data_IF_283732907629
#
_entry.id   IF_283732907629
#
_cell.length_a   1.000
_cell.length_b   1.000
_cell.length_c   1.000
_cell.angle_alpha   90.00
_cell.angle_beta   90.00
_cell.angle_gamma   90.00
#
_symmetry.space_group_name_H-M   'P 1'
#
loop_
_entity.id
_entity.type
_entity.pdbx_description
1 polymer ?
#
# COMPACT_ATOMS: atom_id res chain seq x y z
N UNK A 1 -14.77 5.56 -7.88
CA UNK A 1 -14.67 4.75 -6.80
C UNK A 1 -13.92 5.52 -5.81
N UNK A 2 -12.94 6.75 -6.37
CA UNK A 2 -12.33 7.86 -5.26
C UNK A 2 -13.74 9.01 -4.76
N UNK A 3 -14.89 9.46 -5.95
CA UNK A 3 -15.81 9.98 -5.69
C UNK A 3 -16.82 8.92 -4.66
N UNK A 4 -17.00 7.95 -4.18
CA UNK A 4 -17.95 7.09 -3.38
C UNK A 4 -17.15 6.99 -1.91
N UNK A 5 -15.31 7.33 -2.34
CA UNK A 5 -14.61 6.95 -0.62
C UNK A 5 -13.60 8.13 -0.67
N UNK A 6 -13.63 8.89 -0.43
CA UNK A 6 -13.18 10.31 -0.24
C UNK A 6 -12.02 10.45 0.81
N UNK A 7 -10.78 10.45 1.37
CA UNK A 7 -10.02 10.34 1.70
C UNK A 7 -9.52 9.00 2.44
N UNK A 8 -9.55 8.05 1.39
CA UNK A 8 -8.75 6.67 1.58
C UNK A 8 -7.76 7.03 1.22
N UNK A 9 -6.60 5.75 1.39
CA UNK A 9 -5.39 6.02 0.81
C UNK A 9 -5.23 4.77 0.16
N UNK A 10 -5.30 4.95 -1.42
CA UNK A 10 -5.28 3.81 -2.54
C UNK A 10 -3.43 3.55 -2.68
N UNK A 11 -3.97 2.06 -2.35
CA UNK A 11 -2.91 1.14 -2.34
C UNK A 11 -2.47 0.50 -3.87
N UNK A 12 -1.38 0.16 -4.66
CA UNK A 12 -1.08 -0.38 -5.24
C UNK A 12 -0.13 -1.61 -5.19
N UNK A 13 -1.03 -2.91 -6.00
CA UNK A 13 0.36 -4.49 -5.42
C UNK A 13 1.56 -4.07 -6.00
N UNK A 14 2.87 -4.16 -4.66
CA UNK A 14 4.09 -3.52 -5.41
C UNK A 14 4.43 -5.09 -6.64
N UNK A 15 4.29 -6.07 -6.41
CA UNK A 15 4.97 -7.11 -7.53
C UNK A 15 4.24 -6.89 -8.41
N UNK A 16 2.84 -6.25 -8.68
CA UNK A 16 2.15 -5.80 -10.28
C UNK A 16 2.90 -4.93 -10.71
N UNK A 17 3.34 -3.77 -9.44
CA UNK A 17 3.61 -2.16 -10.09
C UNK A 17 4.88 -2.73 -11.11
N UNK A 18 5.95 -3.37 -10.51
CA UNK A 18 7.12 -3.62 -10.18
C UNK A 18 7.12 -4.06 -12.09
N UNK A 19 6.35 -5.18 -12.28
CA UNK A 19 6.19 -5.75 -13.70
C UNK A 19 5.63 -4.56 -14.58
N UNK A 20 4.70 -3.96 -14.21
CA UNK A 20 3.84 -2.68 -15.03
C UNK A 20 5.69 -2.11 -15.57
N UNK A 21 6.09 -1.50 -14.51
CA UNK A 21 7.57 -0.75 -14.94
C UNK A 21 8.87 -1.53 -15.59
N UNK A 22 8.78 -2.36 -15.54
CA UNK A 22 9.81 -3.75 -16.05
C UNK A 22 9.77 -3.58 -17.48
N UNK A 23 8.24 -3.71 -17.77
CA UNK A 23 7.31 -4.06 -19.24
C UNK A 23 7.91 -2.82 -19.93
N UNK A 24 7.97 -2.05 -19.69
CA UNK A 24 8.37 -0.51 -20.31
C UNK A 24 9.94 -0.42 -20.30
N UNK A 25 10.54 -0.93 -19.28
CA UNK A 25 11.74 -0.55 -19.32
C UNK A 25 12.81 -0.95 -20.47
N UNK A 26 13.23 -0.84 -21.27
CA UNK A 26 14.22 -1.06 -22.34
C UNK A 26 15.47 -2.17 -21.73
N UNK A 27 15.79 -3.51 -22.24
CA UNK A 27 16.27 -4.69 -21.57
C UNK A 27 17.62 -4.15 -21.37
N UNK A 28 18.24 -3.27 -22.08
CA UNK A 28 20.09 -2.56 -21.64
C UNK A 28 19.83 -2.01 -20.21
N UNK A 29 18.04 -1.72 -19.69
CA UNK A 29 18.27 -1.17 -18.27
C UNK A 29 17.53 -1.60 -17.25
N UNK A 30 17.32 -2.53 -17.67
CA UNK A 30 16.02 -3.52 -17.07
C UNK A 30 16.37 -4.17 -15.55
N UNK A 31 17.81 -4.26 -15.50
CA UNK A 31 18.44 -4.44 -14.19
C UNK A 31 18.80 -3.54 -13.01
N UNK A 32 19.38 -2.36 -14.18
CA UNK A 32 19.09 -1.06 -13.33
C UNK A 32 17.98 -0.38 -12.79
N UNK A 33 16.91 -0.64 -13.31
CA UNK A 33 15.90 -0.36 -12.99
C UNK A 33 14.84 -1.33 -12.01
N UNK A 34 15.55 -2.53 -12.33
CA UNK A 34 15.19 -3.61 -11.09
C UNK A 34 15.76 -3.06 -9.31
N UNK A 35 16.79 -2.69 -9.27
CA UNK A 35 17.63 -2.50 -8.10
C UNK A 35 16.88 -1.04 -7.53
N UNK A 36 16.73 -0.19 -8.08
CA UNK A 36 16.12 1.18 -8.13
C UNK A 36 14.90 1.26 -7.58
N UNK A 37 13.74 0.02 -8.25
CA UNK A 37 12.67 -0.17 -7.61
C UNK A 37 12.58 -0.60 -6.54
N UNK A 38 13.30 -1.79 -6.03
CA UNK A 38 14.03 -2.00 -4.83
C UNK A 38 14.05 -1.35 -3.95
N UNK A 39 15.00 -0.21 -4.25
CA UNK A 39 15.20 0.94 -3.20
C UNK A 39 13.80 1.89 -3.06
N UNK A 40 13.25 2.34 -3.87
CA UNK A 40 12.14 3.10 -3.83
C UNK A 40 11.13 2.32 -2.85
N UNK A 41 10.78 1.19 -3.69
CA UNK A 41 9.46 0.23 -2.36
C UNK A 41 10.15 -0.03 -0.98
N UNK A 42 11.69 0.09 -1.25
CA UNK A 42 11.94 -0.42 0.48
C UNK A 42 12.23 0.77 1.34
N UNK A 43 11.85 1.99 0.78
CA UNK A 43 12.36 3.22 1.73
C UNK A 43 11.69 3.22 3.26
N UNK A 44 12.24 4.12 3.96
CA UNK A 44 11.81 4.62 5.08
C UNK A 44 10.60 5.08 5.78
N UNK A 45 10.70 6.22 4.60
CA UNK A 45 9.38 6.79 4.37
C UNK A 45 9.37 7.43 2.81
N UNK A 46 7.83 8.31 2.76
CA UNK A 46 7.81 8.98 1.88
C UNK A 46 8.54 9.83 0.99
N UNK A 47 9.14 10.72 1.73
CA UNK A 47 10.36 11.91 1.35
C UNK A 47 11.29 10.70 0.66
N UNK A 48 11.65 9.68 1.67
CA UNK A 48 12.99 8.95 0.83
C UNK A 48 12.92 8.67 -0.45
N UNK A 49 11.41 7.79 0.10
CA UNK A 49 11.02 7.26 -2.30
C UNK A 49 11.04 8.26 -2.77
N UNK A 50 10.60 9.28 -2.38
CA UNK A 50 10.51 10.47 -3.27
C UNK A 50 12.25 11.13 -3.73
N UNK A 51 12.88 11.39 -2.89
CA UNK A 51 14.67 11.42 -3.24
C UNK A 51 14.92 10.47 -4.22
N UNK A 52 14.55 9.17 -3.89
CA UNK A 52 15.47 8.13 -4.77
C UNK A 52 14.79 8.18 -6.09
N UNK A 53 13.39 8.37 -6.16
CA UNK A 53 12.67 8.34 -7.44
C UNK A 53 13.41 9.74 -8.58
N UNK A 54 13.56 11.19 -7.71
CA UNK A 54 13.92 11.87 -8.86
C UNK A 54 15.38 11.91 -9.01
N UNK A 55 16.02 11.11 -8.08
CA UNK A 55 17.50 10.94 -8.35
C UNK A 55 17.35 9.95 -9.81
N UNK A 56 16.61 9.08 -9.86
CA UNK A 56 16.65 8.39 -10.95
C UNK A 56 15.98 8.68 -12.21
N UNK A 57 14.97 9.73 -12.25
CA UNK A 57 14.43 10.15 -13.39
C UNK A 57 16.11 10.91 -14.16
N UNK A 58 16.87 11.98 -12.64
CA UNK A 58 18.49 12.70 -13.38
C UNK A 58 18.95 11.62 -14.31
N UNK A 59 18.77 10.39 -13.85
CA UNK A 59 20.02 9.18 -14.83
C UNK A 59 19.69 8.51 -15.99
N UNK A 60 17.75 8.61 -16.05
CA UNK A 60 17.14 7.58 -16.78
C UNK A 60 16.11 8.31 -17.86
N UNK A 61 16.01 9.86 -17.82
CA UNK A 61 15.27 10.36 -18.46
C UNK A 61 15.13 10.41 -19.73
N UNK A 62 15.96 10.02 -20.46
CA UNK A 62 16.29 10.23 -22.09
C UNK A 62 16.28 8.30 -22.25
N UNK A 63 16.75 7.72 -21.52
CA UNK A 63 16.73 5.97 -21.81
C UNK A 63 15.73 4.70 -21.59
N UNK A 64 14.94 5.45 -20.71
CA UNK A 64 13.59 4.85 -19.92
C UNK A 64 12.39 5.83 -19.88
N UNK A 65 12.06 6.92 -20.68
CA UNK A 65 10.67 7.24 -20.95
C UNK A 65 9.96 6.79 -20.29
N UNK A 66 9.06 5.67 -20.98
CA UNK A 66 8.01 4.94 -20.57
C UNK A 66 8.03 4.30 -19.56
N UNK A 67 9.11 4.27 -18.79
CA UNK A 67 8.86 3.24 -17.84
C UNK A 67 9.15 4.16 -16.24
N UNK A 68 9.62 5.66 -16.86
CA UNK A 68 9.93 6.53 -15.70
C UNK A 68 8.35 6.82 -15.41
N UNK A 69 7.29 7.25 -17.00
CA UNK A 69 6.20 8.38 -16.79
C UNK A 69 5.14 6.79 -15.85
N UNK A 70 5.12 5.51 -16.16
CA UNK A 70 4.70 4.51 -15.39
C UNK A 70 5.14 4.41 -13.90
N UNK A 71 5.93 4.78 -13.92
CA UNK A 71 6.94 4.52 -12.40
C UNK A 71 6.05 5.70 -11.52
N UNK A 72 5.85 7.23 -12.08
CA UNK A 72 5.56 8.45 -11.64
C UNK A 72 3.90 8.05 -11.58
N UNK A 73 3.50 7.62 -12.51
CA UNK A 73 2.22 7.45 -11.69
C UNK A 73 1.73 6.90 -11.02
N UNK A 74 2.08 5.83 -11.03
CA UNK A 74 1.70 4.81 -9.19
C UNK A 74 2.83 5.02 -8.37
N UNK A 75 3.53 5.70 -8.46
CA UNK A 75 4.55 5.78 -7.50
C UNK A 75 3.65 6.11 -5.73
N UNK A 76 2.40 6.75 -5.86
CA UNK A 76 2.21 7.29 -4.89
C UNK A 76 1.45 5.99 -3.97
N UNK A 77 0.34 5.26 -5.10
CA UNK A 77 -0.30 3.98 -4.79
C UNK A 77 0.79 2.88 -4.54
N UNK A 78 1.83 2.93 -5.06
CA UNK A 78 2.72 1.92 -4.33
C UNK A 78 3.83 2.08 -3.32
N UNK A 79 3.55 3.12 -2.73
CA UNK A 79 4.50 3.65 -1.48
C UNK A 79 3.42 3.96 -0.26
N UNK A 80 2.12 3.98 -0.65
CA UNK A 80 1.20 4.06 0.04
C UNK A 80 1.44 3.25 1.40
N UNK A 81 1.81 2.18 1.66
CA UNK A 81 2.17 1.16 2.47
C UNK A 81 2.99 1.71 3.50
N UNK A 82 4.13 2.71 2.83
CA UNK A 82 4.52 3.71 4.20
C UNK A 82 4.32 4.32 5.15
N UNK A 83 2.96 4.68 5.04
CA UNK A 83 2.30 5.43 5.80
C UNK A 83 1.93 4.42 7.43
N UNK A 84 2.23 3.10 6.99
CA UNK A 84 1.87 2.19 8.04
C UNK A 84 3.29 1.49 9.07
N UNK A 85 3.17 1.39 9.91
CA UNK A 85 4.21 0.65 10.76
C UNK A 85 4.82 -0.21 10.16
N UNK A 86 6.26 -0.49 10.19
CA UNK A 86 7.13 -1.74 9.66
C UNK A 86 6.99 -2.74 9.64
N UNK A 87 6.44 -3.58 10.56
CA UNK A 87 5.94 -4.66 11.13
C UNK A 87 4.71 -5.11 10.03
N UNK A 88 4.25 -4.13 9.57
CA UNK A 88 2.87 -4.81 8.43
C UNK A 88 3.04 -4.35 6.96
N UNK A 89 4.26 -3.62 6.87
CA UNK A 89 4.55 -3.05 5.30
C UNK A 89 4.70 -4.23 4.61
N UNK A 90 5.61 -5.37 5.17
CA UNK A 90 6.00 -6.32 3.99
C UNK A 90 4.74 -7.14 3.67
N UNK A 91 3.90 -7.29 4.65
CA UNK A 91 2.67 -8.07 4.23
C UNK A 91 1.48 -7.18 3.26
N UNK A 92 1.70 -6.26 3.60
CA UNK A 92 0.31 -5.16 2.82
C UNK A 92 0.95 -4.64 1.34
N UNK A 93 2.49 -4.57 1.38
CA UNK A 93 3.17 -4.32 -0.33
C UNK A 93 2.65 -5.13 -0.58
N UNK A 94 2.14 -6.44 -0.36
CA UNK A 94 1.27 -7.08 -1.97
C UNK A 94 0.38 -7.33 -1.78
N UNK A 95 -0.78 -7.99 -2.80
CA UNK A 95 -1.82 -8.89 -3.16
C UNK A 95 -2.17 -10.42 -2.29
N UNK A 96 -0.37 -11.11 -2.31
CA UNK A 96 -0.47 -12.12 -2.08
C UNK A 96 -1.39 -13.08 -1.65
N UNK A 97 -1.87 -12.40 0.02
CA UNK A 97 -2.91 -13.58 0.50
C UNK A 97 -4.40 -13.35 -0.20
N UNK A 98 -4.73 -12.43 -0.85
CA UNK A 98 -5.91 -12.25 -1.57
C UNK A 98 -5.88 -13.33 -2.92
N UNK A 99 -4.47 -13.42 -3.42
CA UNK A 99 -3.93 -14.48 -4.75
C UNK A 99 -4.36 -15.25 -4.07
N UNK A 100 -3.45 -15.73 -3.11
CA UNK A 100 -3.25 -17.26 -2.72
C UNK A 100 -5.06 -17.35 -2.08
N UNK A 101 -5.65 -16.75 -1.43
CA UNK A 101 -7.30 -17.41 -2.00
C UNK A 101 -8.02 -17.33 -3.14
N UNK A 102 -8.00 -16.55 -3.61
CA UNK A 102 -8.41 -16.65 -4.80
C UNK A 102 -8.01 -17.92 -5.96
N UNK A 103 -6.78 -17.90 -5.89
CA UNK A 103 -6.43 -19.59 -6.40
C UNK A 103 -6.53 -20.96 -5.63
N UNK A 104 -7.23 -20.83 -4.46
CA UNK A 104 -7.95 -21.64 -3.83
C UNK A 104 -9.15 -21.90 -3.98
N UNK A 105 -9.96 -20.80 -4.38
CA UNK A 105 -11.22 -20.85 -5.08
C UNK A 105 -11.52 -21.49 -6.66
N UNK A 106 -9.94 -21.07 -7.16
CA UNK A 106 -9.91 -21.41 -8.44
C UNK A 106 -9.91 -23.31 -8.64
N UNK A 107 -8.91 -23.40 -7.67
CA UNK A 107 -8.42 -25.23 -7.39
C UNK A 107 -9.74 -25.99 -7.66
N UNK A 108 -10.91 -25.66 -6.31
CA UNK A 108 -11.82 -26.13 -6.44
C UNK A 108 -13.28 -25.83 -7.50
N UNK A 109 -13.14 -24.64 -7.98
CA UNK A 109 -13.67 -24.50 -9.30
C UNK A 109 -13.51 -25.76 -10.44
N UNK A 110 -11.76 -25.54 -10.70
CA UNK A 110 -11.46 -26.42 -11.67
C UNK A 110 -12.10 -28.06 -11.51
N UNK A 111 -12.29 -28.42 -10.40
CA UNK A 111 -12.37 -29.90 -10.15
C UNK A 111 -14.06 -30.19 -10.49
N UNK A 112 -15.22 -29.05 -10.14
CA UNK A 112 -16.44 -29.36 -10.71
C UNK A 112 -16.78 -28.71 -12.16
N UNK A 113 -16.35 -27.69 -12.57
CA UNK A 113 -16.01 -27.42 -14.09
C UNK A 113 -17.30 -26.66 -14.53
N UNK A 114 -18.42 -27.31 -14.49
CA UNK A 114 -19.74 -26.37 -14.64
C UNK A 114 -20.56 -25.94 -13.66
N UNK A 115 -21.10 -25.37 -12.81
CA UNK A 115 -21.85 -25.36 -12.15
C UNK A 115 -23.36 -25.43 -12.23
N UNK A 116 -24.37 -26.05 -11.56
CA UNK A 116 -26.20 -26.25 -12.39
C UNK A 116 -26.55 -25.07 -12.14
N UNK A 117 -25.89 -23.18 -11.26
CA UNK A 117 -26.57 -22.46 -11.46
C UNK A 117 -25.79 -21.61 -10.34
N UNK A 118 -26.04 -20.08 -10.04
CA UNK A 118 -25.61 -19.22 -9.92
C UNK A 118 -24.96 -19.72 -7.92
N UNK A 119 -26.02 -19.68 -7.33
CA UNK A 119 -26.20 -20.01 -6.15
C UNK A 119 -25.43 -21.16 -5.74
N UNK A 120 -25.04 -22.37 -6.70
CA UNK A 120 -24.09 -23.18 -6.41
C UNK A 120 -22.86 -22.90 -6.30
N UNK A 121 -22.46 -21.47 -6.54
CA UNK A 121 -20.86 -21.58 -7.14
C UNK A 121 -21.10 -20.29 -5.69
N UNK A 122 -21.72 -19.74 -5.05
CA UNK A 122 -22.18 -19.05 -4.01
C UNK A 122 -21.80 -19.69 -2.64
N UNK A 123 -22.44 -20.84 -2.61
CA UNK A 123 -22.16 -22.09 -1.68
C UNK A 123 -20.53 -22.42 -1.78
N UNK A 124 -20.08 -22.65 -2.41
CA UNK A 124 -18.77 -22.85 -2.55
C UNK A 124 -17.91 -21.91 -2.07
N UNK A 125 -17.99 -21.09 -2.50
CA UNK A 125 -16.85 -19.59 -2.37
C UNK A 125 -17.22 -19.05 -0.32
N UNK A 126 -18.64 -19.26 -0.59
CA UNK A 126 -19.07 -19.14 1.27
C UNK A 126 -18.47 -19.94 2.30
N UNK A 127 -18.85 -21.26 1.30
CA UNK A 127 -17.92 -22.06 2.77
C UNK A 127 -16.35 -21.75 2.40
N UNK A 128 -15.74 -22.08 1.59
CA UNK A 128 -14.18 -21.44 1.63
C UNK A 128 -14.18 -20.24 2.48
N UNK A 129 -14.78 -19.51 2.32
CA UNK A 129 -14.60 -17.48 2.88
C UNK A 129 -14.65 -18.31 4.89
N UNK A 130 -15.94 -18.99 5.18
CA UNK A 130 -16.23 -19.74 6.61
C UNK A 130 -14.90 -20.29 6.97
N UNK A 131 -14.60 -21.63 6.33
CA UNK A 131 -13.76 -22.13 6.57
C UNK A 131 -11.97 -21.64 7.02
N UNK A 132 -11.45 -20.20 6.13
CA UNK A 132 -10.47 -19.49 6.16
C UNK A 132 -10.67 -18.64 7.47
N UNK A 133 -12.24 -18.24 7.75
CA UNK A 133 -12.03 -17.13 8.59
C UNK A 133 -12.21 -17.75 10.00
N UNK A 134 -12.62 -19.30 10.49
CA UNK A 134 -12.10 -20.30 11.12
C UNK A 134 -10.71 -20.40 11.29
N UNK A 135 -10.37 -21.23 10.55
CA UNK A 135 -8.60 -21.34 10.57
C UNK A 135 -7.78 -19.70 11.44
N UNK A 136 -8.61 -19.02 10.57
CA UNK A 136 -7.97 -17.16 11.20
C UNK A 136 -7.83 -17.22 12.64
N UNK A 137 -9.54 -17.52 12.65
CA UNK A 137 -10.14 -16.60 13.97
C UNK A 137 -9.32 -17.47 15.22
N UNK A 138 -9.58 -19.17 15.15
CA UNK A 138 -8.90 -20.34 16.24
C UNK A 138 -7.33 -20.32 15.94
N UNK A 139 -6.83 -20.57 15.16
CA UNK A 139 -5.56 -21.10 14.49
C UNK A 139 -4.49 -19.89 14.09
N UNK A 140 -3.43 -19.92 13.57
CA UNK A 140 -2.71 -18.94 12.81
C UNK A 140 -2.58 -17.89 12.09
N UNK A 141 -3.52 -16.42 12.79
CA UNK A 141 -3.53 -15.40 11.69
C UNK A 141 -2.76 -15.19 11.30
N UNK A 142 -3.33 -14.50 9.96
CA UNK A 142 -2.57 -13.87 8.62
C UNK A 142 -2.02 -12.92 9.14
N UNK A 143 -2.52 -11.80 9.79
CA UNK A 143 -2.29 -10.69 10.64
C UNK A 143 -3.06 -10.05 12.00
N UNK A 144 -1.72 -9.64 12.80
CA UNK A 144 -2.59 -9.41 13.81
C UNK A 144 -2.29 -8.51 14.36
N UNK A 145 -3.35 -7.57 14.78
CA UNK A 145 -3.52 -5.86 14.73
C UNK A 145 -3.67 -5.07 15.91
N UNK A 146 -3.24 -5.64 17.13
CA UNK A 146 -2.75 -5.44 18.36
C UNK A 146 -2.08 -3.98 18.48
N UNK A 147 -0.93 -4.64 17.62
CA UNK A 147 0.09 -2.95 17.68
C UNK A 147 -0.27 -2.14 16.60
N UNK A 148 -0.91 -2.63 15.52
CA UNK A 148 -1.73 -1.53 14.41
C UNK A 148 -2.64 -0.12 15.50
N UNK A 149 -3.50 -1.04 16.22
CA UNK A 149 -4.55 -0.50 16.90
C UNK A 149 -3.52 0.47 18.25
N UNK A 150 -2.72 0.37 18.48
CA UNK A 150 -1.70 0.80 19.57
C UNK A 150 -0.47 1.60 18.90
N UNK A 151 -0.49 1.64 17.88
CA UNK A 151 0.52 2.98 17.22
C UNK A 151 -0.48 4.04 16.85
N UNK A 152 -1.79 3.64 16.47
CA UNK A 152 -2.92 4.42 15.70
C UNK A 152 -3.39 5.08 16.69
N UNK A 153 -3.30 5.11 17.95
CA UNK A 153 -4.07 5.30 19.34
C UNK A 153 -2.73 6.47 19.32
N UNK A 154 -1.78 5.83 19.67
CA UNK A 154 -0.51 7.00 19.96
C UNK A 154 0.05 8.14 18.87
N UNK A 155 -0.58 7.76 17.38
CA UNK A 155 -0.72 9.04 16.31
C UNK A 155 -1.69 9.79 16.89
N UNK A 156 -3.35 9.32 17.11
CA UNK A 156 -4.24 10.01 17.10
C UNK A 156 -4.49 11.11 18.86
N UNK A 157 -3.26 10.96 19.67
CA UNK A 157 -2.87 11.62 20.61
C UNK A 157 -1.92 12.72 20.38
N UNK A 158 -1.04 12.14 19.57
CA UNK A 158 0.17 13.46 18.71
C UNK A 158 -0.52 14.75 18.11
N UNK A 159 -1.21 13.63 16.91
CA UNK A 159 -2.21 14.92 15.89
C UNK A 159 -3.24 15.62 16.69
N UNK A 160 -3.99 15.10 17.97
CA UNK A 160 -4.29 15.92 18.83
C UNK A 160 -3.63 17.48 19.56
N UNK A 161 -2.42 16.43 20.10
CA UNK A 161 -1.67 17.51 20.67
C UNK A 161 -0.87 18.47 19.85
N UNK A 162 -0.29 18.20 18.62
CA UNK A 162 -0.22 19.29 17.51
C UNK A 162 -1.44 20.39 17.23
N UNK A 163 -2.91 19.89 17.16
CA UNK A 163 -3.47 20.58 16.39
C UNK A 163 -3.94 21.40 17.79
N UNK A 164 -3.73 21.17 19.00
CA UNK A 164 -3.88 22.59 20.59
C UNK A 164 -2.45 23.05 20.26
N UNK A 165 -1.33 22.37 20.10
CA UNK A 165 0.08 23.72 20.06
C UNK A 165 0.09 24.26 19.10
N UNK A 166 -0.93 24.04 17.90
CA UNK A 166 -0.89 25.23 16.85
C UNK A 166 -1.55 26.46 16.65
N UNK A 167 -3.29 25.71 17.42
CA UNK A 167 -3.98 27.14 17.86
C UNK A 167 -3.54 27.42 19.07
N UNK A 168 -2.81 27.24 19.81
CA UNK A 168 -2.24 27.65 21.27
C UNK A 168 -0.40 28.39 20.72
N UNK A 169 0.24 28.52 19.96
CA UNK A 169 0.80 28.79 19.24
C UNK A 169 0.95 30.16 18.13
N UNK A 170 -1.03 30.40 17.93
CA UNK A 170 -1.03 31.65 16.68
C UNK A 170 -1.36 32.20 17.93
N UNK A 171 -2.14 32.16 19.64
CA UNK A 171 -2.60 33.32 20.54
C UNK A 171 -1.34 33.35 21.34
N UNK A 172 -0.34 32.97 20.97
CA UNK A 172 1.20 33.35 22.01
C UNK A 172 1.26 34.27 21.46
N UNK A 173 1.61 34.66 20.03
CA UNK A 173 2.29 35.98 18.99
C UNK A 173 1.27 37.55 18.27
N UNK A 174 0.36 37.22 19.14
CA UNK A 174 -0.68 38.28 19.54
C UNK A 174 -0.29 38.97 20.30
N UNK A 175 -0.08 38.84 21.87
CA UNK A 175 0.21 39.65 23.07
C UNK A 175 1.28 40.55 23.79
N UNK A 176 2.49 39.97 22.21
CA UNK A 176 3.54 41.69 22.07
C UNK A 176 4.14 42.73 21.54
N UNK A 177 2.98 43.45 21.41
CA UNK A 177 2.60 45.03 21.15
C UNK A 177 1.62 45.88 21.58
N UNK A 178 1.99 46.59 22.86
CA UNK A 178 1.18 47.71 23.08
C UNK A 178 2.25 48.65 23.69
N UNK A 179 2.74 49.41 23.38
CA UNK A 179 3.11 50.57 24.45
C UNK A 179 2.16 51.92 24.12
N UNK A 180 2.82 52.12 25.55
CA UNK A 180 2.34 53.90 26.30
C UNK A 180 3.23 53.83 27.23
#
# INVERSE_FOLDING_TARGET
MQEAFPGLIWQRCQSHFRRNVLDQTPSSYRDEMHEVLDQILEAGSQEEARTRLDDLKERLEEKASSALETLEDGFYEATAVLALPEKYRKRLRTTNMLERFIQEIRRREKVIRIFPNMDSAHRLVGALCAETHEEWSTGRRYLTMDEYFEWRTDRSVEDALDEETSLNGEATAQSATVPA
#
